data_IF_666247598542
#
_entry.id   IF_666247598542
#
_cell.length_a   1.000
_cell.length_b   1.000
_cell.length_c   1.000
_cell.angle_alpha   90.00
_cell.angle_beta   90.00
_cell.angle_gamma   90.00
#
_symmetry.space_group_name_H-M   'P 1'
#
loop_
_entity.id
_entity.type
_entity.pdbx_description
1 polymer ?
#
# COMPACT_ATOMS: atom_id res chain seq x y z
N UNK A 1 12.15 -30.48 -18.27
CA UNK A 1 11.97 -30.19 -16.92
C UNK A 1 10.00 -29.52 -17.87
N UNK A 2 8.83 -30.22 -16.87
CA UNK A 2 7.34 -29.39 -17.59
C UNK A 2 7.37 -28.10 -17.36
N UNK A 3 6.75 -26.91 -18.58
CA UNK A 3 6.48 -25.98 -18.12
C UNK A 3 5.47 -25.94 -16.65
N UNK A 4 5.77 -24.89 -16.29
CA UNK A 4 5.08 -24.62 -14.85
C UNK A 4 4.33 -23.20 -14.41
N UNK A 5 3.61 -23.17 -14.30
CA UNK A 5 3.02 -21.35 -14.47
C UNK A 5 2.35 -21.39 -13.04
N UNK A 6 2.83 -20.95 -11.90
CA UNK A 6 2.44 -19.98 -10.47
C UNK A 6 1.61 -19.16 -10.77
N UNK A 7 0.18 -19.06 -10.35
CA UNK A 7 -0.55 -17.38 -10.67
C UNK A 7 -1.29 -17.26 -9.39
N UNK A 8 -1.70 -15.82 -9.34
CA UNK A 8 -2.50 -15.19 -8.02
C UNK A 8 -3.73 -15.77 -7.88
N UNK A 9 -4.29 -15.83 -8.96
CA UNK A 9 -5.45 -15.85 -9.40
C UNK A 9 -5.97 -16.64 -10.51
N UNK A 10 -7.60 -17.55 -10.60
CA UNK A 10 -7.41 -18.48 -11.75
C UNK A 10 -8.09 -17.79 -12.60
N UNK A 11 -8.58 -17.00 -13.07
CA UNK A 11 -8.86 -16.53 -14.17
C UNK A 11 -7.86 -15.83 -14.88
N UNK A 12 -6.47 -15.90 -14.26
CA UNK A 12 -5.49 -15.07 -14.78
C UNK A 12 -4.49 -16.00 -15.69
N UNK A 13 -4.11 -17.39 -15.52
CA UNK A 13 -3.83 -18.51 -16.03
C UNK A 13 -4.46 -19.05 -17.42
N UNK A 14 -5.50 -18.69 -17.35
CA UNK A 14 -6.32 -19.34 -18.82
C UNK A 14 -5.70 -18.33 -19.99
N UNK A 15 -5.96 -16.98 -20.00
CA UNK A 15 -4.87 -15.70 -20.86
C UNK A 15 -3.37 -15.79 -21.09
N UNK A 16 -2.81 -16.37 -20.20
CA UNK A 16 -1.25 -17.05 -19.86
C UNK A 16 -1.27 -17.84 -20.39
N UNK A 17 -1.55 -19.00 -20.83
CA UNK A 17 -1.32 -20.11 -21.55
C UNK A 17 -1.58 -19.65 -23.25
N UNK A 18 -2.00 -18.45 -23.57
CA UNK A 18 -1.79 -18.48 -25.18
C UNK A 18 -0.31 -17.63 -25.18
N UNK A 19 0.40 -17.05 -24.39
CA UNK A 19 1.04 -16.99 -24.57
C UNK A 19 2.70 -17.82 -25.51
N UNK A 20 3.70 -17.15 -26.04
CA UNK A 20 4.37 -18.02 -26.76
C UNK A 20 6.00 -18.92 -25.61
N UNK A 21 5.49 -19.56 -24.81
CA UNK A 21 6.25 -19.97 -23.59
C UNK A 21 7.65 -20.49 -24.11
N UNK A 22 7.60 -20.91 -25.52
CA UNK A 22 8.71 -21.93 -25.93
C UNK A 22 9.82 -20.91 -26.81
N UNK A 23 9.56 -19.78 -26.98
CA UNK A 23 10.29 -18.78 -27.47
C UNK A 23 10.97 -17.92 -26.54
N UNK A 24 12.32 -17.69 -26.72
CA UNK A 24 13.03 -16.86 -26.04
C UNK A 24 12.16 -15.57 -25.92
N UNK A 25 11.92 -14.70 -24.77
CA UNK A 25 11.49 -13.34 -24.79
C UNK A 25 11.83 -12.32 -26.00
N UNK A 26 13.18 -12.19 -25.83
CA UNK A 26 13.40 -10.88 -26.71
C UNK A 26 13.04 -11.45 -28.41
N UNK A 27 12.80 -12.69 -28.35
CA UNK A 27 12.32 -12.70 -29.90
C UNK A 27 10.66 -13.02 -30.44
N UNK A 28 9.88 -12.94 -29.12
CA UNK A 28 8.73 -12.49 -29.14
C UNK A 28 8.18 -11.81 -30.30
N UNK A 29 6.67 -12.52 -30.98
CA UNK A 29 6.58 -11.96 -31.80
C UNK A 29 5.63 -10.93 -31.80
N UNK A 30 5.29 -9.77 -33.06
CA UNK A 30 4.67 -8.73 -32.87
C UNK A 30 3.51 -8.41 -32.32
N UNK A 31 2.53 -9.26 -32.53
CA UNK A 31 1.23 -9.38 -32.44
C UNK A 31 0.67 -10.42 -30.93
N UNK A 32 1.54 -10.81 -29.97
CA UNK A 32 1.86 -10.77 -28.71
C UNK A 32 2.01 -9.47 -27.87
N UNK A 33 3.23 -8.34 -28.50
CA UNK A 33 3.69 -7.43 -27.71
C UNK A 33 3.26 -6.46 -27.98
N UNK A 34 3.12 -5.74 -26.43
CA UNK A 34 2.53 -4.02 -26.71
C UNK A 34 3.50 -2.94 -26.69
N UNK A 35 3.59 -1.92 -27.46
CA UNK A 35 4.42 -1.05 -27.92
C UNK A 35 4.34 -0.05 -26.24
N UNK A 36 4.94 0.11 -25.24
CA UNK A 36 4.87 0.96 -24.24
C UNK A 36 6.50 1.70 -23.91
N UNK A 37 6.50 2.90 -23.57
CA UNK A 37 8.10 3.47 -23.25
C UNK A 37 8.69 2.15 -22.39
N UNK A 38 9.89 1.73 -21.93
CA UNK A 38 10.67 1.00 -21.43
C UNK A 38 11.80 1.69 -20.47
N UNK A 39 11.79 1.33 -19.47
CA UNK A 39 12.97 1.72 -18.68
C UNK A 39 14.50 1.31 -18.86
N UNK A 40 15.61 1.68 -18.66
CA UNK A 40 16.53 0.37 -19.14
C UNK A 40 16.52 -0.51 -17.80
N UNK A 41 16.59 -1.81 -18.30
CA UNK A 41 16.69 -3.04 -17.51
C UNK A 41 17.94 -3.71 -17.49
N UNK A 42 18.42 -4.38 -16.59
CA UNK A 42 19.47 -5.26 -16.72
C UNK A 42 19.01 -6.60 -17.58
N UNK A 43 17.47 -7.16 -17.76
CA UNK A 43 17.11 -8.13 -17.72
C UNK A 43 16.28 -7.77 -18.88
N UNK A 44 15.66 -8.67 -19.98
CA UNK A 44 14.81 -8.72 -21.19
C UNK A 44 13.50 -8.89 -20.49
N UNK A 45 12.76 -7.42 -20.85
CA UNK A 45 11.74 -7.10 -20.20
C UNK A 45 10.82 -7.59 -21.67
N UNK A 46 9.83 -7.47 -21.33
CA UNK A 46 8.71 -7.09 -22.61
C UNK A 46 7.24 -7.45 -22.13
N UNK A 47 6.52 -6.21 -22.74
CA UNK A 47 4.94 -5.65 -22.19
C UNK A 47 4.06 -6.32 -23.29
N UNK A 48 3.57 -7.27 -23.30
CA UNK A 48 2.36 -8.36 -23.57
C UNK A 48 0.92 -7.94 -23.27
N UNK A 49 -0.04 -8.62 -24.43
CA UNK A 49 -1.44 -8.85 -24.01
C UNK A 49 -1.48 -10.04 -24.03
N UNK A 50 -2.42 -10.57 -22.52
CA UNK A 50 -2.87 -11.33 -22.08
C UNK A 50 -4.33 -11.14 -21.94
N UNK A 51 -5.45 -11.41 -22.81
CA UNK A 51 -6.56 -11.37 -22.39
C UNK A 51 -6.97 -9.87 -23.11
N UNK A 52 -7.68 -9.34 -21.53
CA UNK A 52 -7.88 -7.60 -21.70
C UNK A 52 -6.94 -7.02 -20.98
N UNK A 53 -6.32 -7.93 -20.01
CA UNK A 53 -5.10 -6.97 -19.70
C UNK A 53 -3.48 -6.92 -20.19
N UNK A 54 -3.17 -6.11 -19.90
CA UNK A 54 -1.52 -5.72 -20.53
C UNK A 54 -0.45 -6.14 -19.27
N UNK A 55 0.28 -6.82 -19.58
CA UNK A 55 1.33 -7.25 -18.61
C UNK A 55 2.71 -7.17 -19.16
N UNK A 56 3.75 -6.97 -17.96
CA UNK A 56 5.25 -6.94 -18.29
C UNK A 56 5.45 -8.46 -17.97
N UNK A 57 6.34 -8.67 -18.95
CA UNK A 57 6.96 -10.33 -18.73
C UNK A 57 8.68 -9.81 -18.54
N UNK A 58 9.32 -10.05 -17.66
CA UNK A 58 10.62 -9.92 -17.25
C UNK A 58 11.04 -11.61 -17.40
N UNK A 59 12.00 -11.62 -18.53
CA UNK A 59 13.12 -13.04 -18.11
C UNK A 59 14.35 -12.86 -16.91
N UNK A 60 14.14 -13.69 -16.05
CA UNK A 60 15.08 -14.06 -15.11
C UNK A 60 15.45 -15.07 -14.52
N UNK A 61 16.70 -15.34 -13.53
CA UNK A 61 17.30 -16.48 -12.84
C UNK A 61 16.13 -17.19 -11.84
N UNK A 62 15.81 -18.43 -11.72
CA UNK A 62 14.54 -18.98 -11.28
C UNK A 62 14.72 -18.60 -9.79
N UNK A 63 15.81 -18.73 -9.62
CA UNK A 63 16.11 -18.37 -7.80
C UNK A 63 15.54 -16.96 -7.59
N UNK A 64 15.54 -15.99 -8.41
CA UNK A 64 15.32 -14.25 -9.03
C UNK A 64 13.96 -13.97 -8.58
N UNK A 65 13.44 -14.85 -10.07
CA UNK A 65 12.32 -14.71 -10.14
C UNK A 65 10.63 -15.21 -9.12
N UNK A 66 11.41 -16.17 -8.61
CA UNK A 66 10.83 -17.36 -7.42
C UNK A 66 10.77 -16.23 -6.35
N UNK A 67 11.73 -15.48 -5.48
CA UNK A 67 12.39 -14.70 -4.75
C UNK A 67 11.25 -13.45 -4.98
N UNK A 68 11.62 -12.81 -5.97
CA UNK A 68 10.96 -11.73 -6.43
C UNK A 68 9.26 -11.49 -6.18
N UNK A 69 8.99 -12.71 -6.77
CA UNK A 69 7.30 -12.81 -6.89
C UNK A 69 6.93 -13.05 -5.78
N UNK A 70 7.71 -13.35 -4.94
CA UNK A 70 7.03 -13.65 -3.23
C UNK A 70 7.54 -12.15 -2.44
N UNK A 71 8.23 -12.02 -2.93
CA UNK A 71 8.22 -10.41 -2.00
C UNK A 71 7.42 -9.01 -2.62
N UNK A 72 6.92 -9.27 -3.67
CA UNK A 72 5.78 -8.27 -4.41
C UNK A 72 4.84 -8.80 -3.74
N UNK A 73 4.25 -9.70 -3.68
CA UNK A 73 3.45 -10.42 -3.18
C UNK A 73 3.09 -9.97 -1.66
N UNK A 74 4.58 -9.68 -0.88
CA UNK A 74 4.38 -9.55 0.43
C UNK A 74 4.08 -8.16 0.28
N UNK A 75 4.73 -7.25 -0.42
CA UNK A 75 4.45 -5.76 -0.47
C UNK A 75 2.93 -5.38 -0.71
N UNK A 76 2.19 -6.19 -1.88
CA UNK A 76 0.78 -6.08 -2.05
C UNK A 76 0.02 -6.48 -0.66
N UNK A 77 0.32 -7.35 0.00
CA UNK A 77 -0.30 -7.82 1.62
C UNK A 77 -0.19 -6.59 2.34
N UNK A 78 1.17 -6.32 2.19
CA UNK A 78 1.01 -4.98 2.83
C UNK A 78 0.40 -3.80 2.89
N UNK A 79 -0.15 -3.57 1.70
CA UNK A 79 -0.43 -2.29 0.75
C UNK A 79 0.56 -1.50 -0.19
N UNK A 80 1.84 -1.91 0.28
CA UNK A 80 2.75 -0.99 -0.08
C UNK A 80 2.85 -0.71 -1.84
N UNK A 81 2.99 0.48 -2.10
CA UNK A 81 2.44 0.81 -3.55
C UNK A 81 3.95 -0.01 -4.44
N UNK A 82 3.85 -1.09 -4.96
CA UNK A 82 4.66 -2.05 -5.94
C UNK A 82 3.70 -2.37 -7.18
N UNK A 83 4.68 -2.73 -8.43
CA UNK A 83 3.51 -3.86 -9.22
C UNK A 83 3.29 -4.99 -8.72
N UNK A 84 1.85 -5.05 -9.29
CA UNK A 84 1.10 -6.50 -8.92
C UNK A 84 1.72 -7.78 -9.30
N UNK A 85 1.98 -8.62 -8.51
CA UNK A 85 2.75 -9.74 -9.36
C UNK A 85 1.61 -11.10 -9.92
N UNK A 86 1.63 -11.34 -11.12
CA UNK A 86 0.65 -11.94 -11.40
C UNK A 86 1.05 -13.44 -11.39
N UNK A 87 2.19 -13.66 -11.72
CA UNK A 87 2.62 -15.44 -11.47
C UNK A 87 4.25 -15.26 -12.18
N UNK A 88 4.75 -17.02 -12.24
CA UNK A 88 6.14 -17.34 -12.72
C UNK A 88 5.83 -18.44 -13.64
N UNK A 89 6.47 -18.60 -14.25
CA UNK A 89 6.72 -19.43 -15.15
C UNK A 89 8.18 -19.93 -15.04
N UNK A 90 8.18 -21.21 -15.12
CA UNK A 90 9.38 -21.79 -14.36
C UNK A 90 9.58 -23.33 -15.53
N UNK A 91 11.10 -23.87 -16.34
CA UNK A 91 11.04 -25.01 -17.06
C UNK A 91 10.22 -24.76 -18.38
N UNK A 92 10.70 -23.60 -18.92
CA UNK A 92 9.95 -22.90 -20.02
C UNK A 92 11.50 -24.09 -21.15
N UNK A 93 11.04 -24.21 -22.31
CA UNK A 93 11.99 -24.85 -23.15
C UNK A 93 11.56 -24.53 -24.35
N UNK A 94 12.53 -24.23 -25.15
CA UNK A 94 12.82 -24.13 -26.94
C UNK A 94 12.14 -25.06 -28.10
N UNK A 95 11.70 -25.14 -29.04
CA UNK A 95 11.27 -25.67 -29.99
C UNK A 95 12.61 -26.63 -30.76
N UNK A 96 13.80 -26.94 -29.87
CA UNK A 96 14.32 -28.05 -30.02
C UNK A 96 14.98 -28.79 -28.36
N UNK A 97 13.94 -28.41 -26.82
CA UNK A 97 14.36 -28.70 -25.91
C UNK A 97 15.43 -28.15 -25.18
N UNK A 98 15.81 -27.06 -25.59
CA UNK A 98 17.03 -26.50 -25.00
C UNK A 98 16.49 -25.51 -23.66
N UNK A 99 16.87 -25.92 -22.30
CA UNK A 99 16.59 -24.64 -21.58
C UNK A 99 15.95 -23.36 -21.66
N UNK A 100 15.34 -22.53 -21.48
CA UNK A 100 15.03 -20.80 -21.48
C UNK A 100 14.97 -20.80 -20.23
N UNK A 101 15.56 -19.09 -19.89
CA UNK A 101 15.32 -18.06 -18.82
C UNK A 101 13.75 -18.32 -18.31
N UNK A 102 13.74 -18.59 -16.57
CA UNK A 102 11.96 -18.50 -16.21
C UNK A 102 11.61 -17.21 -16.56
N UNK A 103 10.52 -16.65 -15.74
CA UNK A 103 10.15 -15.71 -16.47
C UNK A 103 9.34 -15.03 -14.87
N UNK A 104 9.36 -14.05 -14.47
CA UNK A 104 8.33 -13.11 -13.45
C UNK A 104 7.18 -12.36 -14.24
N UNK A 105 6.39 -12.36 -13.97
CA UNK A 105 5.03 -11.54 -14.63
C UNK A 105 4.29 -10.71 -13.63
N UNK A 106 4.39 -9.31 -14.14
CA UNK A 106 3.68 -8.38 -13.11
C UNK A 106 2.65 -7.83 -14.28
N UNK A 107 1.52 -6.76 -13.26
CA UNK A 107 0.61 -6.10 -13.92
C UNK A 107 1.36 -5.12 -14.33
N UNK A 108 0.64 -4.59 -15.19
CA UNK A 108 0.86 -3.44 -15.92
C UNK A 108 0.62 -1.76 -15.20
N UNK A 109 1.12 -1.27 -14.70
CA UNK A 109 0.88 0.19 -13.90
C UNK A 109 0.31 0.84 -15.02
N UNK A 110 -1.40 0.91 -15.14
CA UNK A 110 -2.03 1.97 -16.19
C UNK A 110 -1.55 3.50 -15.84
N UNK A 111 -1.36 4.45 -16.63
CA UNK A 111 -0.77 5.68 -16.19
C UNK A 111 0.37 5.79 -15.99
N UNK A 112 0.87 5.18 -15.62
CA UNK A 112 2.48 5.05 -15.19
C UNK A 112 3.39 5.16 -16.08
N UNK A 113 4.69 5.97 -15.91
CA UNK A 113 5.93 6.02 -16.44
C UNK A 113 6.95 5.71 -16.26
N UNK A 114 8.15 5.02 -16.52
CA UNK A 114 9.36 5.02 -16.08
C UNK A 114 10.16 6.53 -16.19
N UNK A 115 10.77 6.75 -15.27
CA UNK A 115 11.13 8.16 -15.33
C UNK A 115 11.95 8.53 -16.36
N UNK A 116 12.46 8.19 -17.16
CA UNK A 116 12.92 8.79 -18.62
C UNK A 116 11.77 9.27 -19.49
N UNK A 117 11.14 8.40 -19.52
CA UNK A 117 9.53 9.41 -20.45
C UNK A 117 9.28 10.27 -20.16
N UNK A 118 9.01 10.40 -19.01
CA UNK A 118 8.69 11.66 -18.56
C UNK A 118 10.09 12.61 -18.63
N UNK A 119 10.72 12.83 -19.31
CA UNK A 119 12.11 13.42 -19.89
C UNK A 119 12.18 13.41 -21.35
N UNK A 120 11.09 13.39 -22.25
CA UNK A 120 10.97 13.47 -23.32
C UNK A 120 10.98 14.95 -24.23
N UNK A 121 10.79 16.11 -22.97
CA UNK A 121 10.70 17.14 -23.07
C UNK A 121 11.85 17.68 -21.87
N UNK A 122 13.08 19.07 -22.27
CA UNK A 122 13.93 19.05 -20.83
C UNK A 122 13.25 19.33 -19.47
N UNK A 123 13.71 18.75 -18.33
CA UNK A 123 13.20 18.33 -17.20
C UNK A 123 13.67 19.87 -16.25
N UNK A 124 12.41 20.12 -15.86
CA UNK A 124 12.06 21.56 -15.12
C UNK A 124 12.71 21.35 -13.43
N UNK A 125 13.49 22.02 -12.75
CA UNK A 125 13.22 21.51 -11.23
C UNK A 125 12.11 21.49 -10.66
N UNK A 126 11.34 21.65 -10.95
CA UNK A 126 10.14 21.87 -10.05
C UNK A 126 9.57 19.86 -10.57
N UNK A 127 9.75 19.62 -11.65
CA UNK A 127 9.13 18.10 -11.63
C UNK A 127 10.31 17.11 -11.11
N UNK A 128 11.57 17.40 -11.13
CA UNK A 128 12.41 16.73 -10.58
C UNK A 128 12.26 16.78 -8.77
N UNK A 129 12.24 17.63 -8.47
CA UNK A 129 11.57 17.83 -7.46
C UNK A 129 10.33 16.98 -6.27
N UNK A 130 9.62 17.22 -7.31
CA UNK A 130 8.24 16.17 -7.02
C UNK A 130 8.41 14.91 -7.23
N UNK A 131 9.46 14.48 -8.04
CA UNK A 131 9.44 13.22 -8.41
C UNK A 131 10.46 12.40 -6.76
N UNK A 132 11.62 13.09 -6.22
CA UNK A 132 12.39 13.19 -5.06
C UNK A 132 11.62 12.82 -3.95
N UNK A 133 10.47 13.67 -3.83
CA UNK A 133 9.29 13.70 -3.04
C UNK A 133 8.38 12.46 -3.00
N UNK A 134 7.82 11.83 -3.89
CA UNK A 134 7.50 10.68 -4.52
C UNK A 134 8.21 9.70 -4.25
N UNK A 135 9.28 9.27 -4.52
CA UNK A 135 10.38 8.58 -3.94
C UNK A 135 10.97 8.18 -2.60
N UNK A 136 10.61 9.90 -1.92
CA UNK A 136 11.14 9.72 -0.39
C UNK A 136 9.89 9.08 0.30
N UNK A 137 8.88 9.20 -0.20
CA UNK A 137 7.66 8.55 0.84
C UNK A 137 7.53 7.35 0.06
N UNK A 138 7.88 6.58 -1.01
CA UNK A 138 8.00 5.12 -1.22
C UNK A 138 8.64 4.68 -0.33
N UNK A 139 10.13 5.54 -0.30
CA UNK A 139 11.43 4.40 0.91
C UNK A 139 10.93 4.70 2.59
N UNK A 140 10.21 5.87 2.68
CA UNK A 140 9.65 5.69 4.06
C UNK A 140 8.73 4.63 4.62
N UNK A 141 7.81 4.50 3.13
CA UNK A 141 6.82 3.41 3.54
C UNK A 141 7.20 2.13 3.44
N UNK A 142 8.21 1.61 2.47
CA UNK A 142 8.93 0.53 2.53
C UNK A 142 9.75 0.25 3.96
N UNK A 143 10.45 1.20 4.36
CA UNK A 143 11.16 1.13 6.06
C UNK A 143 10.48 0.96 6.97
N UNK A 144 9.56 1.42 7.23
CA UNK A 144 8.35 1.71 8.12
C UNK A 144 7.30 0.29 8.38
N UNK A 145 7.22 -0.44 7.26
CA UNK A 145 6.84 -1.88 6.94
C UNK A 145 8.38 -3.38 7.11
N UNK A 146 9.15 -2.45 7.17
CA UNK A 146 10.48 -3.50 7.43
C UNK A 146 10.96 -4.09 6.18
N UNK A 147 10.40 -3.55 5.14
CA UNK A 147 11.46 -3.61 3.84
C UNK A 147 12.94 -2.86 3.75
N UNK A 148 13.62 -3.40 3.28
CA UNK A 148 14.81 -3.15 2.72
C UNK A 148 15.08 -3.41 1.31
N UNK A 149 15.08 -2.03 0.31
CA UNK A 149 15.47 -2.39 -1.03
C UNK A 149 16.33 -2.81 -1.71
N UNK A 150 17.62 -2.36 -1.57
CA UNK A 150 19.02 -2.63 -1.83
C UNK A 150 19.16 -2.43 -2.97
N UNK A 151 18.25 -1.78 -3.97
CA UNK A 151 18.46 -1.01 -5.21
C UNK A 151 17.43 0.19 -5.82
N UNK A 152 17.63 1.07 -4.62
CA UNK A 152 16.64 2.31 -4.80
C UNK A 152 17.65 2.96 -6.07
N UNK A 153 16.32 3.51 -6.86
CA UNK A 153 16.31 4.14 -8.18
C UNK A 153 15.71 4.98 -8.82
N UNK A 154 15.49 5.38 -9.57
CA UNK A 154 14.59 6.03 -10.44
C UNK A 154 14.22 4.92 -11.94
N UNK A 155 15.39 4.52 -12.38
CA UNK A 155 15.29 3.31 -13.13
C UNK A 155 14.08 2.19 -12.54
N UNK A 156 14.49 1.88 -11.24
CA UNK A 156 13.18 0.59 -10.40
C UNK A 156 11.97 1.35 -10.07
N UNK A 157 11.72 2.46 -10.47
CA UNK A 157 10.64 2.86 -10.27
C UNK A 157 9.71 3.58 -11.08
N UNK A 158 8.75 3.25 -11.16
CA UNK A 158 7.16 3.95 -11.71
C UNK A 158 6.57 5.26 -10.93
N UNK A 159 6.39 5.97 -11.55
CA UNK A 159 5.69 7.63 -11.87
C UNK A 159 4.73 7.28 -11.86
N UNK A 160 3.35 7.99 -11.30
CA UNK A 160 1.95 7.84 -11.68
C UNK A 160 1.49 9.32 -11.54
N UNK A 161 1.05 9.88 -12.20
CA UNK A 161 0.17 11.48 -12.03
C UNK A 161 -0.83 11.42 -10.93
N UNK A 162 -0.54 11.89 -10.00
CA UNK A 162 -1.65 12.30 -9.22
C UNK A 162 -2.09 13.40 -8.47
N UNK A 163 -3.49 14.10 -9.02
CA UNK A 163 -3.56 15.23 -8.46
C UNK A 163 -2.53 16.40 -8.72
N UNK A 164 -1.88 16.26 -9.09
CA UNK A 164 -0.54 17.33 -9.48
C UNK A 164 0.54 17.51 -8.83
N UNK A 165 0.64 16.44 -8.02
CA UNK A 165 2.03 15.34 -7.38
C UNK A 165 2.57 14.32 -8.18
N UNK A 166 3.29 13.65 -7.70
CA UNK A 166 3.27 12.16 -8.37
C UNK A 166 3.61 11.15 -7.22
N UNK A 167 2.90 9.71 -7.76
CA UNK A 167 2.77 8.54 -6.25
C UNK A 167 4.18 7.85 -7.43
N UNK A 168 5.04 7.17 -6.35
CA UNK A 168 5.93 6.31 -6.55
C UNK A 168 5.62 4.72 -6.28
N UNK A 169 5.93 3.88 -7.17
CA UNK A 169 5.81 2.36 -7.05
C UNK A 169 6.85 2.03 -7.53
N UNK A 170 7.59 0.68 -6.57
CA UNK A 170 8.44 -0.11 -6.31
C UNK A 170 8.10 -1.18 -7.60
N UNK A 171 9.37 -1.70 -8.97
CA UNK A 171 8.75 -1.92 -9.95
C UNK A 171 9.99 -3.57 -9.74
N UNK A 172 11.40 -3.30 -8.89
CA UNK A 172 12.20 -3.97 -9.11
C UNK A 172 12.21 -5.02 -7.61
N UNK A 173 11.81 -5.81 -7.37
CA UNK A 173 12.28 -6.19 -5.50
C UNK A 173 13.16 -7.47 -5.53
N UNK A 174 13.64 -7.42 -6.46
CA UNK A 174 15.03 -8.73 -6.91
C UNK A 174 16.03 -8.72 -5.54
N UNK A 175 16.41 -7.71 -4.97
CA UNK A 175 17.58 -7.69 -4.34
C UNK A 175 16.72 -7.20 -2.50
N UNK A 176 15.65 -6.91 -2.68
CA UNK A 176 15.12 -6.34 -1.53
C UNK A 176 14.74 -7.76 -0.57
N UNK A 177 14.59 -7.12 1.21
CA UNK A 177 14.61 -7.80 1.90
C UNK A 177 13.68 -7.73 2.97
N UNK A 178 12.82 -8.87 3.63
CA UNK A 178 12.00 -8.32 4.30
C UNK A 178 12.60 -8.55 5.89
N UNK A 179 12.13 -7.71 6.57
CA UNK A 179 12.69 -7.80 8.27
C UNK A 179 11.40 -7.68 8.95
N UNK A 180 11.27 -8.32 10.58
CA UNK A 180 9.85 -7.64 11.36
C UNK A 180 10.22 -5.96 11.56
N UNK A 181 11.68 -5.84 11.92
CA UNK A 181 12.29 -4.02 12.11
C UNK A 181 13.49 -4.31 11.40
N UNK A 182 13.49 -3.06 10.40
CA UNK A 182 14.25 -2.90 9.89
C UNK A 182 15.44 -2.23 11.16
N UNK A 183 16.87 -2.57 10.94
CA UNK A 183 17.99 -1.78 11.84
C UNK A 183 18.24 0.11 10.99
N UNK A 184 18.79 0.59 11.83
CA UNK A 184 18.95 1.99 10.99
C UNK A 184 19.83 1.80 10.17
N UNK A 185 21.08 0.89 10.36
CA UNK A 185 21.98 0.97 9.28
C UNK A 185 21.55 -0.05 7.88
N UNK A 186 20.64 -0.81 8.14
CA UNK A 186 19.45 -1.05 6.57
C UNK A 186 19.41 -0.12 6.42
N UNK A 187 18.38 1.06 6.74
CA UNK A 187 17.53 2.36 6.15
C UNK A 187 18.82 2.77 5.92
N UNK A 188 20.02 3.17 6.06
CA UNK A 188 21.14 4.18 5.94
C UNK A 188 21.71 3.50 4.45
N UNK A 189 22.05 2.28 4.25
CA UNK A 189 22.45 1.54 2.59
C UNK A 189 21.47 2.13 2.39
N UNK A 190 20.28 2.22 2.33
CA UNK A 190 19.07 2.09 0.99
C UNK A 190 19.02 3.27 0.70
N UNK A 191 19.55 4.30 1.69
CA UNK A 191 19.55 5.94 1.67
C UNK A 191 20.40 6.35 0.38
N UNK A 192 22.36 5.62 1.26
CA UNK A 192 22.95 5.83 0.27
C UNK A 192 22.83 5.76 -1.03
N UNK A 193 22.55 4.33 -1.27
CA UNK A 193 22.45 3.47 -2.84
C UNK A 193 21.32 4.97 -2.87
N UNK A 194 20.28 5.02 -2.61
CA UNK A 194 19.45 5.67 -3.51
C UNK A 194 20.17 7.29 -3.78
N UNK A 195 21.10 7.74 -3.25
CA UNK A 195 21.90 8.79 -3.57
C UNK A 195 22.47 8.80 -4.46
N UNK A 196 23.54 7.77 -4.24
CA UNK A 196 24.69 7.59 -5.57
C UNK A 196 23.41 7.17 -6.93
N UNK A 197 22.68 6.63 -7.01
CA UNK A 197 21.88 6.06 -8.35
C UNK A 197 21.45 7.24 -9.03
N UNK A 198 20.63 8.07 -8.13
CA UNK A 198 20.02 8.89 -8.65
C UNK A 198 20.52 9.71 -8.74
N UNK A 199 21.85 10.39 -8.45
CA UNK A 199 22.77 11.23 -9.17
C UNK A 199 23.29 10.99 -10.78
N UNK A 200 23.78 9.66 -10.29
CA UNK A 200 24.07 9.23 -11.69
C UNK A 200 23.23 8.61 -12.93
N UNK A 201 21.88 8.79 -12.33
CA UNK A 201 20.67 8.35 -13.33
C UNK A 201 20.48 9.80 -13.83
N UNK A 202 20.64 11.08 -12.91
CA UNK A 202 20.54 12.38 -13.37
C UNK A 202 21.87 13.19 -14.91
N UNK A 203 23.34 12.54 -14.40
CA UNK A 203 24.13 12.67 -14.83
C UNK A 203 23.84 11.95 -15.99
N UNK A 204 23.26 11.21 -16.54
CA UNK A 204 23.20 10.25 -17.77
C UNK A 204 21.91 11.37 -18.45
N UNK A 205 21.15 11.65 -17.56
CA UNK A 205 19.84 12.78 -18.57
C UNK A 205 20.80 13.57 -18.80
N UNK A 206 21.91 14.65 -18.33
CA UNK A 206 22.28 15.71 -18.41
C UNK A 206 23.34 15.96 -19.96
N UNK A 207 24.16 14.43 -19.64
CA UNK A 207 24.81 13.69 -20.60
C UNK A 207 24.30 13.87 -22.10
N UNK A 208 23.07 13.86 -21.98
CA UNK A 208 22.10 13.24 -23.30
C UNK A 208 21.17 14.52 -23.39
N UNK A 209 21.54 15.63 -22.94
CA UNK A 209 20.83 16.88 -22.81
C UNK A 209 19.39 17.13 -22.72
N UNK A 210 19.05 16.50 -21.81
CA UNK A 210 17.81 16.03 -21.44
C UNK A 210 17.63 16.75 -19.92
N UNK A 211 18.25 16.96 -19.25
CA UNK A 211 18.55 17.47 -18.18
C UNK A 211 18.31 19.34 -18.21
N UNK A 212 17.57 20.47 -17.47
CA UNK A 212 17.89 21.35 -17.73
C UNK A 212 19.16 22.03 -16.95
N UNK A 213 19.55 22.91 -17.46
CA UNK A 213 21.21 22.87 -16.71
C UNK A 213 21.08 23.63 -15.79
N UNK A 214 19.84 24.39 -15.10
CA UNK A 214 19.92 24.39 -13.65
C UNK A 214 19.60 23.17 -12.16
N UNK A 215 19.40 22.37 -12.57
CA UNK A 215 20.00 20.77 -12.05
C UNK A 215 21.17 20.49 -12.06
N UNK A 216 21.56 20.36 -10.94
CA UNK A 216 22.54 19.58 -10.44
C UNK A 216 22.63 18.48 -10.03
N UNK A 217 22.66 17.29 -10.44
CA UNK A 217 22.86 16.02 -10.09
C UNK A 217 22.94 15.26 -8.95
N UNK A 218 24.28 16.11 -8.66
CA UNK A 218 24.93 15.71 -7.41
C UNK A 218 23.58 16.47 -6.19
N UNK A 219 23.89 17.28 -6.38
CA UNK A 219 22.98 18.20 -5.01
C UNK A 219 21.47 17.65 -5.14
N UNK A 220 20.54 17.49 -6.17
CA UNK A 220 18.89 16.31 -6.31
C UNK A 220 19.56 15.23 -5.37
N UNK A 221 20.81 14.42 -5.67
CA UNK A 221 20.48 13.04 -5.06
C UNK A 221 21.06 13.23 -3.41
N UNK A 222 21.48 14.45 -3.07
CA UNK A 222 21.94 14.49 -1.78
C UNK A 222 20.25 15.22 -1.40
N UNK A 223 19.87 15.77 -1.86
CA UNK A 223 18.41 15.98 -1.38
C UNK A 223 17.88 15.06 -1.09
N UNK A 224 17.31 13.45 -1.92
CA UNK A 224 16.58 12.57 -1.19
C UNK A 224 16.59 12.00 -0.09
N UNK A 225 17.92 12.42 0.46
CA UNK A 225 18.56 12.02 1.70
C UNK A 225 17.66 12.77 2.77
N UNK A 226 17.96 14.22 2.64
CA UNK A 226 16.90 15.52 3.71
C UNK A 226 15.74 15.24 3.60
N UNK A 227 15.48 14.79 2.61
CA UNK A 227 13.43 14.48 2.09
C UNK A 227 12.94 13.56 2.99
N UNK A 228 14.12 11.88 2.84
CA UNK A 228 13.65 11.25 3.46
C UNK A 228 13.91 10.78 5.48
N UNK A 229 15.32 12.01 5.44
CA UNK A 229 15.05 12.25 6.79
C UNK A 229 14.32 12.98 7.91
N UNK A 230 13.77 13.98 6.86
CA UNK A 230 13.11 14.66 7.31
C UNK A 230 11.27 14.05 7.37
N UNK A 231 11.02 13.24 6.69
CA UNK A 231 9.75 12.68 6.73
C UNK A 231 9.63 11.56 7.68
N UNK A 232 11.01 10.66 7.68
CA UNK A 232 11.11 10.11 8.42
C UNK A 232 11.01 10.13 10.07
N UNK A 233 11.85 11.07 10.23
CA UNK A 233 11.65 11.74 11.73
C UNK A 233 10.48 12.50 12.06
N UNK A 234 9.74 13.14 11.22
CA UNK A 234 8.29 13.17 11.28
C UNK A 234 7.31 12.12 11.66
N UNK A 235 7.80 11.04 11.12
CA UNK A 235 6.68 9.59 11.02
C UNK A 235 6.79 9.20 12.79
N UNK A 236 8.23 8.87 13.02
CA UNK A 236 9.16 8.31 14.07
C UNK A 236 9.51 9.02 15.55
N UNK A 237 9.56 10.33 15.29
CA UNK A 237 9.98 10.83 16.37
C UNK A 237 8.26 11.76 17.17
N UNK A 238 9.24 11.06 18.79
CA UNK A 238 8.27 12.08 19.59
C UNK A 238 8.26 13.39 19.73
N UNK A 239 6.93 14.18 19.65
CA UNK A 239 7.26 15.67 19.60
C UNK A 239 6.67 16.27 20.81
N UNK A 240 7.40 17.13 21.81
CA UNK A 240 7.04 17.81 22.80
C UNK A 240 6.61 19.34 22.41
N UNK A 241 5.13 19.64 22.73
CA UNK A 241 4.15 20.56 22.21
C UNK A 241 3.75 21.43 23.56
N UNK A 242 3.99 22.72 23.77
CA UNK A 242 3.43 22.95 24.79
C UNK A 242 1.58 23.16 24.87
N UNK A 243 0.95 23.44 26.01
CA UNK A 243 -0.19 22.93 26.16
C UNK A 243 -0.79 23.78 25.08
N UNK A 244 -0.64 25.38 24.89
CA UNK A 244 -1.36 26.04 23.97
C UNK A 244 -0.73 26.25 22.40
N UNK A 245 -0.13 25.36 22.08
CA UNK A 245 -0.20 25.15 20.48
C UNK A 245 -0.35 24.17 19.97
N UNK A 246 -1.48 23.43 20.17
CA UNK A 246 -2.65 22.59 19.01
C UNK A 246 -2.30 22.88 17.85
N UNK A 247 -2.32 23.97 17.22
CA UNK A 247 -1.95 24.33 15.90
C UNK A 247 -0.97 23.93 15.20
N UNK A 248 0.30 23.71 15.54
CA UNK A 248 1.39 22.77 15.41
C UNK A 248 1.01 21.43 15.04
N UNK A 249 -0.08 20.75 15.84
CA UNK A 249 -0.49 19.65 16.15
C UNK A 249 -1.35 19.27 14.78
N UNK A 250 -2.02 20.12 15.02
CA UNK A 250 -3.32 20.11 13.11
C UNK A 250 -2.59 20.78 12.08
N UNK A 251 -1.40 20.96 12.07
CA UNK A 251 -0.49 21.39 11.02
C UNK A 251 0.18 20.26 10.59
N UNK A 252 0.96 19.42 11.73
CA UNK A 252 1.87 18.23 11.09
C UNK A 252 0.73 17.22 10.86
N UNK A 253 -0.15 17.09 11.09
CA UNK A 253 -1.31 16.08 10.77
C UNK A 253 -1.99 16.18 8.99
N UNK A 254 -2.04 17.56 9.01
CA UNK A 254 -2.42 18.31 7.42
C UNK A 254 -1.28 17.74 6.52
N UNK A 255 0.01 18.22 7.25
CA UNK A 255 1.26 17.92 6.55
C UNK A 255 1.20 16.14 6.01
N UNK A 256 1.12 15.55 6.98
CA UNK A 256 1.16 13.59 6.88
C UNK A 256 0.24 13.43 5.97
N UNK A 257 -1.25 13.90 6.07
CA UNK A 257 -2.36 13.67 4.96
C UNK A 257 -1.81 14.44 3.28
N UNK A 258 -1.39 15.30 3.52
CA UNK A 258 -1.30 15.51 2.31
C UNK A 258 0.47 14.30 1.86
N UNK A 259 0.95 14.04 2.49
CA UNK A 259 1.89 13.06 1.58
C UNK A 259 0.86 11.85 2.00
N UNK A 260 -0.07 11.61 1.99
CA UNK A 260 -0.69 10.37 1.98
C UNK A 260 -0.48 9.30 2.98
N UNK A 261 -0.30 9.94 4.33
CA UNK A 261 0.15 9.03 5.55
C UNK A 261 -1.51 9.34 6.28
N UNK A 262 -2.02 8.53 7.01
CA UNK A 262 -3.36 8.81 7.82
C UNK A 262 -2.96 8.52 8.87
N UNK A 263 -3.03 9.49 10.64
CA UNK A 263 -2.68 9.13 11.45
C UNK A 263 -3.74 8.50 11.97
N UNK A 264 -3.53 7.15 12.52
CA UNK A 264 -4.43 5.94 13.18
C UNK A 264 -4.73 5.95 14.44
N UNK A 265 -3.72 6.57 15.06
CA UNK A 265 -3.26 6.71 16.70
C UNK A 265 -2.74 7.85 16.97
N UNK A 266 -3.11 8.40 18.00
CA UNK A 266 -2.33 9.91 18.78
C UNK A 266 -2.11 8.90 20.13
N UNK A 267 -1.16 8.96 20.82
CA UNK A 267 -0.84 9.12 22.37
C UNK A 267 -0.48 10.51 22.92
N UNK A 268 -1.13 10.82 23.27
CA UNK A 268 -1.02 12.50 24.36
C UNK A 268 -0.54 11.95 25.99
N UNK A 269 0.49 12.38 26.04
CA UNK A 269 0.92 12.62 27.19
C UNK A 269 1.21 14.03 27.95
N UNK A 270 0.50 14.22 29.01
CA UNK A 270 0.88 15.55 29.70
C UNK A 270 1.82 15.60 30.60
N UNK A 271 2.89 16.60 30.89
CA UNK A 271 3.78 16.60 31.60
C UNK A 271 3.69 16.57 33.08
N UNK A 272 4.21 16.28 34.02
CA UNK A 272 3.91 16.10 35.62
C UNK A 272 3.82 17.62 35.60
N UNK A 273 4.17 18.65 34.57
CA UNK A 273 3.80 20.08 35.57
C UNK A 273 2.56 20.48 34.82
N UNK A 274 2.28 19.69 33.75
CA UNK A 274 1.07 19.96 33.39
C UNK A 274 1.30 20.98 31.67
N UNK A 275 2.32 21.19 31.75
CA UNK A 275 2.53 22.40 30.57
C UNK A 275 2.75 22.38 28.97
N UNK A 276 3.28 20.51 28.96
CA UNK A 276 3.12 19.83 27.21
C UNK A 276 2.78 18.99 27.16
N UNK A 277 2.57 18.70 25.95
CA UNK A 277 1.56 17.52 25.19
C UNK A 277 2.77 16.69 24.25
N UNK A 278 3.27 15.50 25.02
CA UNK A 278 3.84 14.34 23.98
C UNK A 278 3.24 14.12 23.02
N UNK A 279 3.62 14.32 22.00
CA UNK A 279 2.82 13.45 20.28
C UNK A 279 3.64 12.86 19.70
N UNK A 280 3.36 11.82 19.55
CA UNK A 280 3.91 10.54 18.67
C UNK A 280 2.54 9.68 17.77
N UNK A 281 2.83 10.28 16.01
CA UNK A 281 2.40 9.60 15.31
C UNK A 281 2.21 8.01 15.13
N UNK A 282 0.98 7.41 14.83
CA UNK A 282 1.35 6.07 14.35
C UNK A 282 0.22 6.26 13.18
N UNK A 283 0.95 5.97 11.84
CA UNK A 283 0.83 6.36 10.94
C UNK A 283 0.30 5.23 10.21
N UNK A 284 -0.27 5.10 8.97
CA UNK A 284 -0.80 4.42 8.06
C UNK A 284 -0.90 4.89 6.81
N UNK A 285 -0.61 4.25 5.81
CA UNK A 285 -0.88 4.87 4.33
C UNK A 285 -2.82 5.17 4.14
N UNK A 286 -2.63 6.26 3.41
CA UNK A 286 -4.40 6.69 2.80
C UNK A 286 -4.93 5.73 2.40
N UNK A 287 -6.12 5.59 2.99
CA UNK A 287 -7.00 4.65 2.47
C UNK A 287 -6.89 3.13 3.24
N UNK A 288 -5.90 2.91 3.85
CA UNK A 288 -5.05 1.93 4.31
C UNK A 288 -6.40 0.63 4.86
N UNK A 289 -7.20 1.17 5.84
CA UNK A 289 -8.08 0.70 6.55
C UNK A 289 -9.29 0.51 5.73
N UNK A 290 -9.66 1.41 5.27
CA UNK A 290 -10.84 0.62 3.57
C UNK A 290 -10.27 -0.38 2.61
N UNK A 291 -8.90 -0.51 2.55
CA UNK A 291 -8.30 -1.10 1.37
C UNK A 291 -8.53 -2.59 2.34
N UNK A 292 -7.88 -2.73 3.23
CA UNK A 292 -7.92 -4.09 4.19
C UNK A 292 -8.70 -4.40 4.78
N UNK A 293 -10.24 -3.13 5.04
CA UNK A 293 -11.67 -4.43 5.40
C UNK A 293 -12.21 -5.07 4.21
N UNK A 294 -12.22 -4.16 2.97
CA UNK A 294 -12.78 -4.54 2.10
C UNK A 294 -12.17 -5.31 1.34
N UNK A 295 -10.80 -5.83 1.45
CA UNK A 295 -10.14 -7.15 1.14
C UNK A 295 -10.57 -8.36 1.70
N UNK A 296 -10.32 -8.04 3.73
CA UNK A 296 -10.95 -9.10 4.49
C UNK A 296 -12.14 -9.09 4.68
N UNK A 297 -13.24 -8.67 4.19
CA UNK A 297 -14.43 -8.65 4.56
C UNK A 297 -15.33 -8.24 3.30
N UNK A 298 -15.24 -7.93 2.48
CA UNK A 298 -15.98 -7.46 1.52
C UNK A 298 -17.15 -6.08 2.05
N UNK A 299 -16.96 -5.21 3.13
CA UNK A 299 -17.45 -4.45 3.68
C UNK A 299 -16.75 -3.07 2.77
N UNK A 300 -17.17 -2.37 2.43
CA UNK A 300 -16.77 -0.95 1.61
C UNK A 300 -17.22 0.03 2.90
N UNK A 301 -16.56 1.03 3.44
CA UNK A 301 -16.73 1.98 4.45
C UNK A 301 -15.69 3.54 4.18
N UNK A 302 -15.91 4.41 4.69
CA UNK A 302 -14.95 5.69 5.10
C UNK A 302 -13.64 5.23 6.23
N UNK A 303 -12.54 5.79 6.04
CA UNK A 303 -11.58 5.53 6.59
C UNK A 303 -11.38 5.34 7.70
N UNK A 304 -12.33 6.27 8.73
CA UNK A 304 -12.60 6.17 10.08
C UNK A 304 -13.63 5.03 10.55
N UNK A 305 -14.71 4.90 9.97
CA UNK A 305 -15.29 3.89 9.56
C UNK A 305 -14.53 2.28 10.09
N UNK A 306 -13.98 2.11 8.81
CA UNK A 306 -12.95 1.11 8.28
C UNK A 306 -12.28 0.42 9.68
N UNK A 307 -11.71 1.67 10.22
CA UNK A 307 -10.13 1.29 11.37
C UNK A 307 -11.32 0.78 12.72
N UNK A 308 -12.46 1.62 12.67
CA UNK A 308 -12.96 1.37 13.76
C UNK A 308 -14.09 -0.02 14.11
N UNK A 309 -14.42 -1.18 12.65
CA UNK A 309 -14.62 -1.97 12.37
C UNK A 309 -13.69 -3.17 12.30
N UNK A 310 -12.51 -2.91 11.81
CA UNK A 310 -11.23 -3.25 11.94
C UNK A 310 -11.01 -3.47 13.53
N UNK A 311 -10.83 -2.81 13.92
CA UNK A 311 -10.23 -2.71 15.21
C UNK A 311 -11.15 -4.07 16.24
N UNK A 312 -12.55 -4.11 15.97
CA UNK A 312 -13.24 -4.90 16.87
C UNK A 312 -13.42 -6.31 16.06
N UNK A 313 -13.12 -6.65 14.84
CA UNK A 313 -12.90 -7.60 13.96
C UNK A 313 -11.83 -8.06 14.49
N UNK A 314 -10.27 -7.55 14.78
CA UNK A 314 -9.41 -8.00 15.61
C UNK A 314 -9.51 -8.38 17.05
N UNK A 315 -10.13 -8.05 17.80
CA UNK A 315 -10.39 -7.82 18.85
C UNK A 315 -11.53 -9.26 18.87
N UNK A 316 -12.24 -9.60 18.19
CA UNK A 316 -13.34 -10.50 17.83
C UNK A 316 -12.25 -12.03 17.81
N UNK A 317 -11.58 -11.60 16.89
CA UNK A 317 -10.18 -12.63 16.29
C UNK A 317 -9.92 -13.06 16.91
N UNK A 318 -9.48 -12.27 18.11
CA UNK A 318 -8.73 -13.15 19.45
C UNK A 318 -9.21 -13.37 20.95
N UNK A 319 -10.42 -13.87 20.30
CA UNK A 319 -11.29 -14.85 20.56
C UNK A 319 -11.99 -15.84 20.37
N UNK A 320 -11.22 -16.35 19.26
CA UNK A 320 -12.06 -17.57 18.70
C UNK A 320 -10.81 -18.58 18.79
N UNK A 321 -11.01 -19.70 19.46
CA UNK A 321 -9.97 -20.87 19.45
C UNK A 321 -9.24 -21.18 18.44
N UNK A 322 -9.83 -21.04 17.01
CA UNK A 322 -8.79 -21.43 15.69
C UNK A 322 -7.99 -19.95 14.95
N UNK A 323 -8.32 -18.94 16.14
CA UNK A 323 -7.26 -17.41 15.53
C UNK A 323 -5.96 -18.31 16.28
N UNK A 324 -4.40 -18.62 15.40
CA UNK A 324 -3.20 -18.98 15.67
C UNK A 324 -2.50 -18.09 14.61
N UNK A 325 -2.31 -17.09 14.51
CA UNK A 325 -1.19 -16.38 13.30
C UNK A 325 0.46 -17.36 13.51
N UNK A 326 0.34 -17.23 12.40
CA UNK A 326 1.66 -18.49 12.19
C UNK A 326 1.85 -19.60 11.81
N UNK A 327 0.88 -20.23 12.42
CA UNK A 327 0.08 -21.62 12.90
C UNK A 327 -0.22 -22.19 11.22
N UNK A 328 0.37 -23.01 10.29
CA UNK A 328 -0.31 -23.19 8.73
C UNK A 328 -1.45 -24.04 8.96
N UNK A 329 -1.87 -24.48 10.24
CA UNK A 329 -3.00 -25.13 10.53
C UNK A 329 -4.04 -24.02 11.31
N UNK A 330 -3.42 -22.73 11.43
CA UNK A 330 -4.92 -21.93 11.88
C UNK A 330 -5.67 -21.59 10.80
N UNK A 331 -6.78 -21.10 11.31
CA UNK A 331 -7.69 -20.25 10.23
C UNK A 331 -7.13 -18.98 9.60
N UNK A 332 -7.11 -19.07 8.16
CA UNK A 332 -6.80 -17.75 7.40
C UNK A 332 -7.42 -16.53 8.35
N UNK A 333 -7.03 -15.44 8.19
CA UNK A 333 -7.46 -14.16 8.72
C UNK A 333 -9.27 -13.71 7.66
N UNK A 334 -8.82 -13.88 5.90
CA UNK A 334 -10.11 -14.06 5.56
C UNK A 334 -11.24 -14.71 6.01
N UNK A 335 -10.95 -15.93 5.88
CA UNK A 335 -11.92 -17.43 7.08
C UNK A 335 -12.76 -16.20 8.23
N UNK A 336 -11.58 -15.98 9.29
CA UNK A 336 -12.27 -15.27 10.27
C UNK A 336 -13.04 -14.23 10.69
N UNK A 337 -12.35 -13.35 9.35
CA UNK A 337 -13.45 -12.00 8.96
C UNK A 337 -14.63 -11.88 8.70
N UNK A 338 -14.69 -12.83 7.42
CA UNK A 338 -15.91 -13.62 6.90
C UNK A 338 -16.83 -13.82 8.16
N UNK A 339 -16.17 -14.85 8.80
CA UNK A 339 -17.37 -15.10 9.96
C UNK A 339 -17.91 -13.99 11.06
N UNK A 340 -16.88 -12.95 11.42
CA UNK A 340 -16.98 -12.06 12.04
C UNK A 340 -18.03 -11.12 11.03
N UNK A 341 -17.90 -10.81 10.00
CA UNK A 341 -19.46 -10.30 9.09
C UNK A 341 -20.64 -10.96 9.19
N UNK A 342 -20.36 -12.41 9.38
CA UNK A 342 -21.72 -13.70 9.29
C UNK A 342 -22.53 -13.68 10.84
N UNK A 343 -21.40 -13.11 11.61
CA UNK A 343 -21.75 -13.31 13.10
C UNK A 343 -21.80 -12.18 14.26
N UNK A 344 -21.57 -11.26 13.60
CA UNK A 344 -21.27 -10.54 14.78
C UNK A 344 -22.26 -9.01 13.91
N UNK A 345 -21.29 -8.96 12.85
CA UNK A 345 -21.55 -7.20 12.11
C UNK A 345 -22.77 -7.51 11.69
N UNK A 346 -23.33 -8.62 10.73
CA UNK A 346 -24.60 -8.56 10.04
C UNK A 346 -25.93 -8.75 11.21
N UNK A 347 -25.64 -9.57 12.24
CA UNK A 347 -26.74 -9.57 13.60
C UNK A 347 -27.12 -8.30 14.21
N UNK A 348 -26.03 -7.58 14.70
CA UNK A 348 -25.62 -6.29 15.55
C UNK A 348 -26.63 -5.35 14.36
N UNK A 349 -26.42 -4.94 12.94
CA UNK A 349 -26.94 -4.19 12.21
C UNK A 349 -28.51 -4.51 12.10
N UNK A 350 -28.80 -5.76 11.89
CA UNK A 350 -29.88 -6.27 11.79
C UNK A 350 -30.61 -6.01 12.99
N UNK A 351 -30.03 -5.82 14.00
CA UNK A 351 -31.06 -5.16 15.26
C UNK A 351 -31.50 -3.92 15.35
N UNK A 352 -31.16 -3.09 14.39
CA UNK A 352 -31.93 -1.90 13.82
C UNK A 352 -32.96 -2.06 13.02
N UNK A 353 -33.78 -1.05 13.32
CA UNK A 353 -34.92 -1.12 12.60
C UNK A 353 -35.03 -0.85 11.12
N UNK A 354 -35.18 -1.34 10.26
CA UNK A 354 -35.14 -1.34 8.66
C UNK A 354 -35.45 0.30 8.12
N UNK A 355 -36.08 1.27 8.87
CA UNK A 355 -36.61 2.33 8.42
C UNK A 355 -35.07 3.29 8.40
N UNK A 356 -34.10 2.77 9.05
CA UNK A 356 -32.99 3.50 9.54
C UNK A 356 -32.06 2.71 9.01
N UNK A 357 -31.99 1.60 8.72
CA UNK A 357 -31.40 1.22 7.80
C UNK A 357 -30.94 1.36 5.99
N UNK A 358 -32.39 1.75 5.99
CA UNK A 358 -32.46 2.23 4.78
C UNK A 358 -31.97 4.04 4.22
N UNK A 359 -32.01 4.40 5.06
CA UNK A 359 -31.13 5.92 4.75
C UNK A 359 -30.23 5.86 5.58
N UNK A 360 -29.34 5.05 6.17
CA UNK A 360 -27.58 5.31 6.82
C UNK A 360 -27.00 3.99 6.28
N UNK A 361 -25.69 4.51 5.86
CA UNK A 361 -24.62 3.18 5.80
C UNK A 361 -24.37 2.02 6.48
N UNK A 362 -24.15 1.00 6.14
CA UNK A 362 -24.37 -0.01 7.60
C UNK A 362 -23.23 -0.04 8.42
N UNK A 363 -21.77 0.55 7.84
CA UNK A 363 -20.54 0.34 8.63
C UNK A 363 -20.76 1.33 9.08
N UNK A 364 -21.86 2.75 8.99
CA UNK A 364 -21.71 4.52 9.71
C UNK A 364 -22.17 3.40 10.86
N UNK A 365 -23.72 2.98 10.55
CA UNK A 365 -24.37 2.56 11.84
C UNK A 365 -23.96 1.63 12.91
N UNK A 366 -22.89 0.36 11.99
CA UNK A 366 -22.08 -0.22 13.39
C UNK A 366 -20.94 0.52 14.24
N UNK A 367 -20.44 1.40 13.57
CA UNK A 367 -19.32 2.47 13.78
C UNK A 367 -19.79 3.27 14.65
N UNK A 368 -21.64 3.63 15.11
CA UNK A 368 -21.93 4.62 16.07
C UNK A 368 -22.10 3.41 16.94
N UNK A 369 -22.83 2.29 16.99
CA UNK A 369 -22.84 1.51 17.52
C UNK A 369 -21.45 1.01 18.71
N UNK A 370 -20.61 0.74 18.22
CA UNK A 370 -19.23 0.80 18.73
C UNK A 370 -19.04 2.12 19.77
N UNK A 371 -18.73 3.23 19.17
CA UNK A 371 -19.23 4.14 19.46
C UNK A 371 -20.03 4.33 21.82
N UNK A 372 -20.77 4.04 21.13
CA UNK A 372 -22.01 4.06 22.34
C UNK A 372 -21.57 2.81 23.41
N UNK A 373 -21.17 1.43 22.75
CA UNK A 373 -20.98 0.52 23.33
C UNK A 373 -19.68 1.12 24.07
N UNK A 374 -18.90 1.65 23.55
CA UNK A 374 -17.65 2.19 25.08
C UNK A 374 -18.15 3.40 25.63
N UNK A 375 -19.19 3.91 25.32
CA UNK A 375 -19.77 4.57 26.39
C UNK A 375 -20.26 4.30 27.59
N UNK A 376 -21.67 3.32 27.16
CA UNK A 376 -21.90 2.58 28.40
C UNK A 376 -20.69 1.48 29.32
N UNK A 377 -20.32 1.11 28.86
CA UNK A 377 -19.30 0.22 29.07
C UNK A 377 -18.22 0.90 29.86
N UNK A 378 -18.24 2.38 29.79
CA UNK A 378 -17.00 2.90 30.32
C UNK A 378 -18.11 3.96 31.83
N UNK A 379 -19.64 3.83 31.56
CA UNK A 379 -20.61 4.41 32.56
C UNK A 379 -20.54 3.22 33.36
N UNK A 380 -20.52 2.18 32.92
CA UNK A 380 -21.04 0.53 33.92
C UNK A 380 -19.68 0.32 34.18
N UNK A 381 -18.22 0.53 34.43
CA UNK A 381 -16.70 0.32 34.14
C UNK A 381 -16.94 -1.45 34.33
N UNK A 382 -17.88 -2.15 33.16
CA UNK A 382 -17.57 -3.28 32.69
C UNK A 382 -18.44 -3.28 31.31
N UNK A 383 -17.55 -4.12 30.36
CA UNK A 383 -18.03 -4.24 29.24
C UNK A 383 -19.29 -4.97 29.11
N UNK A 384 -20.23 -4.18 28.33
CA UNK A 384 -22.17 -4.92 28.36
C UNK A 384 -22.74 -5.12 27.50
N UNK A 385 -21.12 -5.20 25.95
CA UNK A 385 -21.68 -5.95 25.15
C UNK A 385 -22.57 -5.54 24.04
N UNK A 386 -23.03 -6.32 22.60
CA UNK A 386 -23.43 -5.36 21.70
C UNK A 386 -25.15 -5.42 21.54
N UNK A 387 -26.06 -6.42 22.32
CA UNK A 387 -27.07 -7.02 22.43
C UNK A 387 -27.48 -5.77 22.94
N UNK A 388 -27.08 -5.80 24.72
CA UNK A 388 -27.76 -4.26 25.42
C UNK A 388 -27.28 -3.09 25.04
N UNK A 389 -26.09 -2.77 23.84
CA UNK A 389 -25.80 -1.40 22.86
C UNK A 389 -26.56 -1.45 22.05
N UNK A 390 -27.20 -2.33 21.45
CA UNK A 390 -28.28 -2.14 20.51
C UNK A 390 -29.77 -1.88 20.78
N UNK A 391 -30.35 -2.24 22.30
CA UNK A 391 -31.32 -1.91 23.18
C UNK A 391 -31.23 -0.23 23.54
N UNK A 392 -30.09 -0.48 24.13
CA UNK A 392 -29.79 1.40 24.89
C UNK A 392 -29.88 2.07 23.52
N UNK A 393 -29.35 2.22 22.34
CA UNK A 393 -29.15 2.91 21.38
C UNK A 393 -30.36 2.84 20.81
N UNK A 394 -31.49 2.26 20.35
CA UNK A 394 -32.89 2.13 20.37
C UNK A 394 -33.70 3.19 21.15
N UNK A 395 -33.37 3.02 22.47
CA UNK A 395 -33.84 4.18 23.44
C UNK A 395 -33.97 5.11 23.48
N UNK A 396 -32.44 5.73 23.24
CA UNK A 396 -32.12 6.79 23.85
C UNK A 396 -31.28 8.05 22.89
N UNK A 397 -30.93 7.00 21.84
CA UNK A 397 -30.40 8.16 20.45
C UNK A 397 -31.69 8.43 19.33
N UNK A 398 -32.00 6.88 19.03
CA UNK A 398 -32.82 6.89 17.80
C UNK A 398 -34.58 8.15 18.15
N UNK A 399 -34.86 8.63 19.29
CA UNK A 399 -36.04 9.41 19.58
C UNK A 399 -35.86 11.07 19.25
N UNK A 400 -34.37 10.98 19.33
CA UNK A 400 -33.92 12.09 18.88
C UNK A 400 -32.81 12.79 17.75
N UNK A 401 -32.48 11.87 16.95
CA UNK A 401 -32.37 12.26 15.17
C UNK A 401 -33.33 12.88 14.66
N UNK A 402 -32.95 13.49 13.77
CA UNK A 402 -34.04 15.00 13.38
C UNK A 402 -34.38 13.23 12.00
N UNK A 403 -35.59 13.37 11.66
CA UNK A 403 -36.27 12.85 10.58
C UNK A 403 -35.81 13.56 9.35
N UNK A 404 -35.68 12.81 8.34
CA UNK A 404 -35.22 13.17 7.05
C UNK A 404 -36.39 13.79 6.42
N UNK A 405 -37.12 15.18 6.00
CA UNK A 405 -38.04 15.71 5.34
C UNK A 405 -38.66 14.46 4.54
N UNK A 406 -40.12 14.72 4.41
CA UNK A 406 -40.64 13.85 3.46
C UNK A 406 -40.31 14.24 2.12
N UNK A 407 -40.20 13.13 0.91
CA UNK A 407 -39.95 13.16 -0.58
C UNK A 407 -41.01 13.55 -1.10
N UNK A 408 -41.38 14.57 -1.68
CA UNK A 408 -42.75 14.50 -2.35
C UNK A 408 -43.42 13.79 -3.60
N UNK A 409 -44.26 13.34 -3.47
CA UNK A 409 -44.94 12.66 -4.60
C UNK A 409 -44.99 13.10 -5.88
#
# INVERSE_FOLDING_TARGET
MDLQITATAPEHPAALLDLPWSIPLEEWPEEHLVALPRGISRHVVRFARAGEEVVAVKEVGEWAAVREYGLLRDLDRLGIPAVDALGVVTGRTDGHGEPLEPVLITRHLNGSLPYRSMFETTMRPSTVSRLLDALAVLLVRLHLTGFAWGDCSLSNTLFRRDAGAYAAYLVDAETGQIQPKLTQGQRDYDIEVARVNIAGELMDLEAGGSLHPSVDPVLFGEAIVERYCALWHELTHESVYPLGERHHIDHRIRRLNELGFDVAEMKIQRSPDGDSVTFLPKVVDAGHHQRQLLRLTGLDAEENQARSLLNDLETWMATQDDYAPGDPLGARPEVLAHRWVRDVFRPTVRGIPRELRATVDTAQIYHELLEHRWFLSERAQKDVGLDATVEDYLRNILPHTPKAPPVPD
#
